data_IF_289554328615
#
_entry.id   IF_289554328615
#
_cell.length_a   1.000
_cell.length_b   1.000
_cell.length_c   1.000
_cell.angle_alpha   90.00
_cell.angle_beta   90.00
_cell.angle_gamma   90.00
#
_symmetry.space_group_name_H-M   'P 1'
#
loop_
_entity.id
_entity.type
_entity.pdbx_description
1 polymer ?
#
# COMPACT_ATOMS: atom_id res chain seq x y z
N UNK A 1 -49.78 -0.75 -2.64
CA UNK A 1 -49.39 -1.51 -3.81
C UNK A 1 -49.15 -0.66 -5.29
N UNK A 2 -48.50 -1.10 -5.79
CA UNK A 2 -47.29 -0.10 -5.63
C UNK A 2 -46.79 0.85 -6.35
N UNK A 3 -45.00 1.09 -6.38
CA UNK A 3 -44.35 1.20 -7.36
C UNK A 3 -43.96 3.05 -7.82
N UNK A 4 -42.90 3.85 -7.86
CA UNK A 4 -41.72 3.62 -8.53
C UNK A 4 -40.78 4.04 -7.32
N UNK A 5 -39.78 3.40 -7.20
CA UNK A 5 -38.24 3.59 -7.34
C UNK A 5 -37.14 3.58 -8.30
N UNK A 6 -36.84 4.79 -8.60
CA UNK A 6 -36.04 4.96 -10.06
C UNK A 6 -34.83 5.99 -8.78
N UNK A 7 -33.85 5.56 -8.59
CA UNK A 7 -32.90 4.63 -9.07
C UNK A 7 -31.99 5.65 -10.53
N UNK A 8 -31.19 6.65 -9.80
CA UNK A 8 -30.34 6.45 -11.19
C UNK A 8 -29.12 7.28 -10.13
N UNK A 9 -28.48 6.50 -9.84
CA UNK A 9 -27.22 6.64 -9.58
C UNK A 9 -26.49 6.62 -10.87
N UNK A 10 -25.78 7.44 -11.41
CA UNK A 10 -25.18 7.57 -12.15
C UNK A 10 -23.86 6.58 -11.96
N UNK A 11 -23.11 5.81 -12.96
CA UNK A 11 -22.07 5.04 -13.01
C UNK A 11 -21.30 5.80 -12.67
N UNK A 12 -20.74 6.56 -11.48
CA UNK A 12 -19.49 7.38 -11.66
C UNK A 12 -18.36 6.49 -12.02
N UNK A 13 -17.47 6.77 -12.96
CA UNK A 13 -16.16 6.16 -13.22
C UNK A 13 -14.92 6.51 -12.11
N UNK A 14 -15.97 6.42 -10.51
CA UNK A 14 -14.78 6.48 -9.45
C UNK A 14 -14.09 5.18 -9.67
N UNK A 15 -12.60 5.51 -10.31
CA UNK A 15 -11.41 4.81 -9.94
C UNK A 15 -11.06 5.06 -8.68
N UNK A 16 -11.46 3.73 -8.10
CA UNK A 16 -10.75 3.27 -6.65
C UNK A 16 -8.70 3.11 -6.91
N UNK A 17 -8.14 3.57 -6.41
CA UNK A 17 -6.57 3.66 -6.55
C UNK A 17 -6.18 3.46 -4.68
N UNK A 18 -5.10 3.07 -4.83
CA UNK A 18 -3.99 2.99 -3.24
C UNK A 18 -2.87 3.31 -3.42
N UNK A 19 -2.48 3.61 -1.95
CA UNK A 19 -1.09 4.24 -2.08
C UNK A 19 -0.73 3.65 -0.44
N UNK A 20 0.43 2.45 -0.74
CA UNK A 20 1.14 2.48 0.57
C UNK A 20 2.62 2.80 0.58
N UNK A 21 2.41 3.27 2.01
CA UNK A 21 3.85 3.88 2.28
C UNK A 21 4.60 3.03 3.27
N UNK A 22 5.92 2.72 3.05
CA UNK A 22 6.61 1.98 3.77
C UNK A 22 7.53 2.66 4.62
N UNK A 23 7.17 3.22 5.63
CA UNK A 23 8.02 4.05 6.81
C UNK A 23 8.85 3.71 7.85
N UNK A 24 10.02 4.18 8.48
CA UNK A 24 10.37 3.27 8.90
C UNK A 24 9.63 2.56 10.52
N UNK A 25 9.02 3.59 10.80
CA UNK A 25 7.93 2.70 11.95
C UNK A 25 6.76 2.07 11.71
N UNK A 26 6.18 2.29 10.64
CA UNK A 26 4.59 2.21 10.36
C UNK A 26 4.68 1.75 8.52
N UNK A 27 3.96 0.63 8.16
CA UNK A 27 3.39 0.78 6.80
C UNK A 27 1.98 0.92 7.30
N UNK A 28 1.46 1.84 5.97
CA UNK A 28 0.55 2.92 5.73
C UNK A 28 -0.10 2.49 4.49
N UNK A 29 -1.58 2.23 4.65
CA UNK A 29 -2.42 2.14 3.56
C UNK A 29 -2.99 3.09 3.30
N UNK A 30 -3.31 4.24 2.06
CA UNK A 30 -4.85 4.99 2.01
C UNK A 30 -5.73 4.38 1.04
N UNK A 31 -6.62 4.10 0.52
CA UNK A 31 -7.37 3.50 -0.29
C UNK A 31 -8.11 4.67 -0.68
N UNK A 32 -8.21 5.37 -1.65
CA UNK A 32 -9.32 6.70 -2.03
C UNK A 32 -10.01 6.41 -3.53
N UNK A 33 -11.29 6.50 -3.67
CA UNK A 33 -11.68 6.91 -5.00
C UNK A 33 -11.42 8.36 -6.12
N UNK A 34 -11.01 8.20 -7.15
CA UNK A 34 -11.18 9.42 -7.69
C UNK A 34 -12.45 9.52 -8.90
N UNK A 35 -12.72 10.43 -8.78
CA UNK A 35 -14.35 10.65 -9.64
C UNK A 35 -13.64 11.61 -10.83
N UNK A 36 -14.36 12.01 -12.31
CA UNK A 36 -14.31 11.97 -13.54
C UNK A 36 -13.72 13.77 -12.97
N UNK A 37 -14.06 14.65 -11.91
CA UNK A 37 -13.69 15.78 -11.13
C UNK A 37 -12.81 15.89 -10.95
N UNK A 38 -11.91 14.83 -10.54
CA UNK A 38 -10.52 14.98 -9.49
C UNK A 38 -10.90 15.29 -7.99
N UNK A 39 -12.15 14.48 -7.35
CA UNK A 39 -12.28 14.51 -6.24
C UNK A 39 -11.81 13.74 -5.66
N UNK A 40 -10.48 13.57 -4.68
CA UNK A 40 -10.10 12.19 -4.11
C UNK A 40 -11.39 12.25 -2.95
N UNK A 41 -11.95 11.09 -2.85
CA UNK A 41 -12.50 10.55 -1.52
C UNK A 41 -12.09 9.52 -0.43
N UNK A 42 -11.72 9.54 0.29
CA UNK A 42 -10.97 8.65 1.30
C UNK A 42 -11.77 7.37 1.12
N UNK A 43 -11.68 6.15 0.83
CA UNK A 43 -12.64 5.42 1.19
C UNK A 43 -11.94 4.42 2.97
N UNK A 44 -10.66 3.85 2.72
CA UNK A 44 -10.13 3.35 3.84
C UNK A 44 -8.73 4.00 4.81
N UNK A 45 -8.48 3.63 5.50
CA UNK A 45 -6.59 3.98 5.69
C UNK A 45 -6.40 3.09 6.83
N UNK A 46 -5.66 2.14 6.60
CA UNK A 46 -5.08 1.40 7.57
C UNK A 46 -3.20 1.90 7.45
N UNK A 47 -3.10 1.59 8.99
CA UNK A 47 -1.55 1.82 9.55
C UNK A 47 -1.17 0.38 10.09
N UNK A 48 -0.22 -0.26 9.94
CA UNK A 48 0.88 -1.37 10.61
C UNK A 48 1.84 -0.85 11.27
N UNK A 49 2.51 -0.85 12.65
CA UNK A 49 3.52 -0.42 13.24
C UNK A 49 4.69 -1.65 12.47
N UNK A 50 5.91 -1.21 12.87
CA UNK A 50 7.10 -2.29 11.63
C UNK A 50 8.13 -1.56 12.76
N UNK A 51 8.85 -2.35 12.66
CA UNK A 51 10.49 -1.88 13.68
C UNK A 51 11.44 -1.85 12.60
N UNK A 52 11.29 -0.92 11.28
CA UNK A 52 12.38 -1.10 9.58
C UNK A 52 13.30 -0.05 10.23
N UNK A 53 12.76 0.97 10.67
CA UNK A 53 14.28 2.20 11.18
C UNK A 53 14.41 1.77 12.46
N UNK A 54 14.49 0.79 13.30
CA UNK A 54 15.01 0.55 14.43
C UNK A 54 16.46 -0.42 14.01
N UNK A 55 15.97 -1.53 12.95
CA UNK A 55 17.29 -2.27 12.39
C UNK A 55 17.84 -1.58 11.22
N UNK A 56 17.48 -0.53 10.19
CA UNK A 56 18.06 0.17 9.72
C UNK A 56 19.42 0.99 10.55
N UNK A 57 19.04 1.76 11.78
CA UNK A 57 19.86 3.02 12.13
C UNK A 57 20.63 1.95 12.76
N UNK A 58 20.19 1.05 14.12
CA UNK A 58 21.28 0.40 14.68
C UNK A 58 22.12 -0.25 14.10
N UNK A 59 21.96 -1.02 13.01
CA UNK A 59 22.60 -2.29 12.23
C UNK A 59 22.79 -1.82 10.61
N UNK A 60 22.33 -0.70 10.28
CA UNK A 60 22.30 -0.54 8.92
C UNK A 60 21.77 -1.38 8.23
N UNK A 61 20.58 -2.17 8.37
CA UNK A 61 20.56 -3.36 7.25
C UNK A 61 19.14 -3.98 7.83
N UNK A 62 17.82 -4.25 7.58
CA UNK A 62 16.76 -4.74 7.56
C UNK A 62 16.98 -6.39 8.50
N UNK A 63 16.10 -6.89 9.37
CA UNK A 63 16.39 -7.79 10.10
C UNK A 63 15.69 -8.77 9.15
N UNK A 64 15.61 -10.20 8.98
CA UNK A 64 14.74 -10.73 8.12
C UNK A 64 13.07 -11.20 8.78
N UNK A 65 13.08 -11.19 10.35
CA UNK A 65 12.04 -10.90 10.83
C UNK A 65 10.98 -10.09 10.44
N UNK A 66 11.44 -8.68 10.77
CA UNK A 66 11.15 -7.37 10.01
C UNK A 66 10.58 -7.45 8.53
N UNK A 67 11.28 -8.27 7.61
CA UNK A 67 11.37 -8.39 6.32
C UNK A 67 10.13 -9.29 6.43
N UNK A 68 10.19 -10.41 7.16
CA UNK A 68 8.79 -11.18 7.15
C UNK A 68 7.51 -10.57 7.62
N UNK A 69 7.36 -9.80 8.22
CA UNK A 69 6.73 -9.21 9.06
C UNK A 69 5.90 -8.30 7.86
N UNK A 70 7.03 -7.58 7.71
CA UNK A 70 6.23 -6.37 6.26
C UNK A 70 5.55 -7.25 4.87
N UNK A 71 6.34 -8.40 4.74
CA UNK A 71 5.45 -9.24 3.62
C UNK A 71 4.11 -9.47 4.54
N UNK A 72 4.14 -10.27 5.74
CA UNK A 72 2.84 -10.19 6.31
C UNK A 72 1.44 -9.25 6.00
N UNK A 73 2.26 -8.00 6.49
CA UNK A 73 1.38 -6.37 6.19
C UNK A 73 1.28 -6.62 4.93
N UNK A 74 2.32 -6.55 3.84
CA UNK A 74 1.61 -6.27 2.72
C UNK A 74 0.89 -7.45 1.82
N UNK A 75 0.74 -8.79 2.53
CA UNK A 75 -0.35 -9.99 1.99
C UNK A 75 -1.45 -9.22 2.37
N UNK A 76 -1.66 -8.73 3.88
CA UNK A 76 -2.62 -8.35 4.09
C UNK A 76 -3.12 -7.10 3.42
N UNK A 77 -2.69 -6.38 2.99
CA UNK A 77 -3.29 -5.09 2.52
C UNK A 77 -4.13 -5.42 0.76
N UNK A 78 -3.20 -6.57 0.48
CA UNK A 78 -3.09 -6.92 -0.70
C UNK A 78 -4.40 -7.74 -0.97
N UNK A 79 -4.92 -8.17 0.08
CA UNK A 79 -6.40 -9.10 0.09
C UNK A 79 -7.43 -7.72 0.38
N UNK A 80 -6.87 -6.46 1.36
CA UNK A 80 -7.85 -5.21 1.33
C UNK A 80 -7.96 -4.41 -0.38
N UNK A 81 -6.75 -4.64 -1.07
CA UNK A 81 -6.86 -3.86 -1.80
C UNK A 81 -8.06 -5.02 -3.07
N UNK A 82 -7.97 -6.00 -3.14
CA UNK A 82 -9.07 -7.02 -3.97
C UNK A 82 -10.58 -6.99 -3.45
N UNK A 83 -10.37 -6.80 -2.21
CA UNK A 83 -12.15 -6.51 -1.47
C UNK A 83 -12.79 -5.35 -2.47
N UNK A 84 -11.65 -4.13 -2.86
CA UNK A 84 -12.07 -2.54 -3.16
C UNK A 84 -11.66 -2.98 -4.60
N UNK A 85 -11.74 -4.00 -5.27
CA UNK A 85 -11.71 -4.07 -6.63
C UNK A 85 -10.31 -3.83 -7.14
N UNK A 86 -9.24 -3.27 -6.41
CA UNK A 86 -7.88 -2.76 -6.50
C UNK A 86 -6.98 -4.06 -6.94
N UNK A 87 -7.03 -4.68 -8.36
CA UNK A 87 -6.08 -5.17 -8.97
C UNK A 87 -5.67 -5.22 -10.10
N UNK A 88 -5.44 -3.93 -10.31
CA UNK A 88 -4.74 -3.43 -11.34
C UNK A 88 -3.00 -2.76 -10.71
N UNK A 89 -1.69 -3.13 -10.72
CA UNK A 89 -0.52 -2.28 -10.53
C UNK A 89 -0.90 -1.23 -10.93
N UNK A 90 -1.23 -0.05 -12.01
CA UNK A 90 -1.10 1.17 -11.92
C UNK A 90 -2.31 1.68 -11.10
N UNK A 91 -3.35 0.65 -10.37
CA UNK A 91 -3.60 1.61 -9.31
C UNK A 91 -3.35 1.69 -8.01
N UNK A 92 -2.10 0.95 -7.64
CA UNK A 92 -1.51 0.72 -6.70
C UNK A 92 -0.29 1.04 -6.61
N UNK A 93 0.01 2.12 -5.97
CA UNK A 93 1.31 2.84 -5.28
C UNK A 93 1.87 2.41 -4.58
N UNK A 94 3.18 1.77 -4.10
CA UNK A 94 3.69 1.64 -3.09
C UNK A 94 5.11 1.82 -3.28
N UNK A 95 5.32 2.61 -2.21
CA UNK A 95 6.27 3.54 -2.13
C UNK A 95 7.34 3.32 -0.91
N UNK A 96 8.67 3.82 -0.42
CA UNK A 96 9.58 2.99 0.66
C UNK A 96 9.81 4.78 0.95
N UNK A 97 10.50 4.78 1.54
CA UNK A 97 10.90 6.41 2.67
C UNK A 97 12.19 6.20 3.04
N UNK A 98 13.02 6.87 3.43
CA UNK A 98 14.37 6.53 4.17
C UNK A 98 14.77 4.97 4.74
N UNK A 99 13.76 4.59 5.19
CA UNK A 99 14.73 3.71 6.07
C UNK A 99 14.86 1.88 5.11
N UNK A 100 13.82 1.89 4.05
CA UNK A 100 14.66 0.97 3.16
C UNK A 100 15.89 1.33 2.27
N UNK A 101 15.86 2.94 1.90
CA UNK A 101 17.00 3.60 1.24
C UNK A 101 18.01 3.27 1.47
N UNK A 102 18.38 3.52 3.12
CA UNK A 102 19.28 3.87 3.71
C UNK A 102 19.88 2.07 4.45
N UNK A 103 18.90 1.08 4.27
CA UNK A 103 19.09 0.07 4.24
C UNK A 103 20.40 -0.76 3.41
N UNK A 104 21.43 -1.30 4.12
CA UNK A 104 22.67 -2.21 3.19
C UNK A 104 21.90 -2.83 2.33
N UNK A 105 21.08 -3.97 3.12
CA UNK A 105 20.30 -4.88 2.32
C UNK A 105 18.76 -4.60 1.62
N UNK A 106 18.94 -3.52 1.18
CA UNK A 106 17.38 -3.11 0.39
C UNK A 106 16.95 -3.79 -1.22
N UNK A 107 18.30 -4.16 -1.41
CA UNK A 107 17.95 -4.74 -2.60
C UNK A 107 17.23 -6.56 -2.34
N UNK A 108 17.93 -6.90 -1.44
CA UNK A 108 17.00 -8.15 -1.04
C UNK A 108 15.83 -7.94 -0.34
N UNK A 109 15.62 -6.81 0.56
CA UNK A 109 14.37 -6.38 1.46
C UNK A 109 13.13 -6.46 0.04
N UNK A 110 13.81 -5.26 -1.09
CA UNK A 110 12.71 -5.20 -2.36
C UNK A 110 12.57 -6.61 -2.84
N UNK A 111 13.17 -7.35 -3.22
CA UNK A 111 13.29 -8.54 -4.06
C UNK A 111 12.15 -9.39 -3.60
N UNK A 112 12.68 -9.54 -2.35
CA UNK A 112 12.00 -10.69 -1.19
C UNK A 112 10.03 -10.07 -1.34
N UNK A 113 9.87 -9.12 -1.07
CA UNK A 113 8.48 -8.25 -1.33
C UNK A 113 8.12 -8.70 -2.46
N UNK A 114 8.90 -8.41 -2.84
CA UNK A 114 8.21 -8.61 -4.91
C UNK A 114 7.86 -10.33 -4.40
N UNK A 115 8.93 -11.43 -4.93
CA UNK A 115 8.78 -12.78 -4.97
C UNK A 115 7.76 -12.91 -3.90
N UNK A 116 7.49 -12.64 -2.76
CA UNK A 116 6.13 -12.94 -1.83
C UNK A 116 4.77 -12.47 -1.93
N UNK A 117 4.87 -11.44 -2.43
CA UNK A 117 3.45 -10.13 -3.02
C UNK A 117 3.08 -9.97 -4.17
N UNK A 118 4.04 -10.28 -5.23
CA UNK A 118 4.06 -9.33 -6.46
C UNK A 118 3.88 -8.15 -6.36
N UNK A 119 4.50 -7.67 -5.12
CA UNK A 119 4.25 -5.99 -5.49
C UNK A 119 5.75 -5.19 -5.75
N UNK A 120 5.33 -4.26 -6.53
CA UNK A 120 6.79 -3.80 -6.59
C UNK A 120 6.68 -2.34 -6.23
N UNK A 121 7.61 -1.97 -4.77
CA UNK A 121 7.55 -0.90 -4.29
C UNK A 121 9.13 -0.34 -4.90
N UNK A 122 8.74 1.40 -4.73
CA UNK A 122 9.18 2.16 -5.21
C UNK A 122 10.26 2.96 -4.33
N UNK A 123 11.18 2.99 -3.96
CA UNK A 123 11.79 4.36 -3.29
C UNK A 123 11.80 5.72 -3.70
N UNK A 124 11.28 6.33 -2.91
CA UNK A 124 11.47 7.91 -3.27
C UNK A 124 12.27 8.62 -2.49
N UNK A 125 12.98 8.99 -3.11
CA UNK A 125 14.30 10.11 -3.10
C UNK A 125 13.33 11.55 -3.34
N UNK A 126 13.36 12.43 -2.46
CA UNK A 126 12.52 13.54 -2.21
C UNK A 126 13.08 14.04 -2.89
#
# INVERSE_FOLDING_TARGET
MPADSATTSRPSTARPAAVIDIGTTSIRMAIAEIDDLANVRLLSALSQAVTLGKDTFTRGSIEKSTIEESVRVLKSYKRVLAEYGIERPEQVRVVATSAVREALNRLSFLDRIYTATGIQVVPIDE
#
